data_IF_368985991154
#
_entry.id   IF_368985991154
#
_cell.length_a   1.000
_cell.length_b   1.000
_cell.length_c   1.000
_cell.angle_alpha   90.00
_cell.angle_beta   90.00
_cell.angle_gamma   90.00
#
_symmetry.space_group_name_H-M   'P 1'
#
loop_
_entity.id
_entity.type
_entity.pdbx_description
1 polymer ?
#
# COMPACT_ATOMS: atom_id res chain seq x y z
N UNK A 1 -0.37 -23.91 -8.81
CA UNK A 1 -0.26 -22.26 -8.71
C UNK A 1 1.02 -21.94 -8.91
N UNK A 2 1.63 -20.83 -9.67
CA UNK A 2 2.76 -20.52 -9.14
C UNK A 2 2.43 -19.39 -7.66
N UNK A 3 3.49 -19.86 -6.73
CA UNK A 3 3.19 -19.11 -5.15
C UNK A 3 3.73 -17.88 -5.69
N UNK A 4 3.22 -16.81 -6.55
CA UNK A 4 3.83 -15.37 -6.40
C UNK A 4 3.79 -14.83 -4.93
N UNK A 5 4.63 -14.17 -4.71
CA UNK A 5 5.03 -13.34 -3.46
C UNK A 5 3.58 -12.62 -3.16
N UNK A 6 3.17 -12.45 -1.73
CA UNK A 6 2.11 -11.76 -1.83
C UNK A 6 2.64 -10.37 -1.09
N UNK A 7 1.52 -9.60 -1.58
CA UNK A 7 2.25 -7.69 -1.12
C UNK A 7 0.66 -6.88 -0.37
N UNK A 8 0.96 -6.88 0.37
CA UNK A 8 0.17 -6.18 0.95
C UNK A 8 0.71 -4.00 0.64
N UNK A 9 -0.80 -3.60 -0.36
CA UNK A 9 -0.65 -2.18 -0.34
C UNK A 9 -1.15 -1.20 0.55
N UNK A 10 0.07 -0.56 1.65
CA UNK A 10 -0.50 0.30 2.58
C UNK A 10 -0.68 2.00 2.42
N UNK A 11 -2.31 2.46 1.69
CA UNK A 11 -2.35 3.68 0.79
C UNK A 11 -2.61 4.72 1.57
N UNK A 12 -2.31 5.94 1.65
CA UNK A 12 -3.17 7.08 1.71
C UNK A 12 -4.50 7.05 0.96
N UNK A 13 -3.89 8.07 0.01
CA UNK A 13 -4.99 7.78 -1.30
C UNK A 13 -4.44 7.10 -2.52
N UNK A 14 -5.72 7.08 -3.64
CA UNK A 14 -5.53 5.82 -4.64
C UNK A 14 -6.23 7.46 -5.91
N UNK A 15 -5.64 7.94 -6.73
CA UNK A 15 -6.70 8.70 -8.04
C UNK A 15 -5.85 8.92 -8.36
N UNK A 16 -6.03 8.81 -10.12
CA UNK A 16 -5.14 9.66 -11.00
C UNK A 16 -3.93 10.58 -10.54
N UNK A 17 -3.26 9.74 -11.55
CA UNK A 17 -1.82 10.46 -10.67
C UNK A 17 -1.45 10.57 -9.13
N UNK A 18 -2.15 9.65 -8.88
CA UNK A 18 -1.07 9.87 -7.14
C UNK A 18 -0.11 9.06 -7.37
N UNK A 19 0.85 9.07 -6.28
CA UNK A 19 1.90 8.18 -5.92
C UNK A 19 0.79 6.60 -6.13
N UNK A 20 -0.12 6.52 -5.66
CA UNK A 20 -0.43 4.76 -5.49
C UNK A 20 -1.03 4.08 -7.15
N UNK A 21 -1.30 5.37 -7.64
CA UNK A 21 -1.63 4.75 -9.23
C UNK A 21 -0.28 5.19 -9.82
N UNK A 22 0.92 5.64 -9.90
CA UNK A 22 2.08 5.58 -10.45
C UNK A 22 2.72 3.81 -10.18
N UNK A 23 2.46 3.91 -8.66
CA UNK A 23 3.50 2.21 -8.41
C UNK A 23 2.21 1.21 -7.91
N UNK A 24 1.02 0.89 -7.25
CA UNK A 24 0.38 -0.03 -6.97
C UNK A 24 -0.15 -0.25 -8.48
N UNK A 25 -0.98 0.36 -9.35
CA UNK A 25 -1.12 0.23 -11.11
C UNK A 25 -0.32 -0.90 -11.70
N UNK A 26 0.98 -0.22 -11.26
CA UNK A 26 2.09 -1.28 -12.22
C UNK A 26 2.65 -2.95 -11.41
N UNK A 27 1.89 -3.13 -9.91
CA UNK A 27 2.21 -4.48 -9.35
C UNK A 27 0.69 -4.98 -9.47
N UNK A 28 -0.70 -4.17 -10.06
CA UNK A 28 -1.83 -4.49 -10.74
C UNK A 28 -2.13 -5.62 -12.28
N UNK A 29 -1.06 -4.30 -12.88
CA UNK A 29 -1.44 -4.19 -14.21
C UNK A 29 -0.47 -4.75 -15.02
N UNK A 30 1.10 -4.34 -14.43
CA UNK A 30 2.09 -4.83 -15.15
C UNK A 30 2.72 -3.66 -15.40
N UNK A 31 4.11 -3.62 -16.13
CA UNK A 31 4.96 -2.26 -16.14
C UNK A 31 4.65 -2.04 -17.88
N UNK A 32 4.19 -1.50 -18.27
CA UNK A 32 4.26 -0.94 -19.99
C UNK A 32 5.56 -0.28 -20.09
N UNK A 33 6.66 -1.09 -21.29
CA UNK A 33 8.00 -0.73 -21.94
C UNK A 33 7.58 -0.99 -23.12
N UNK A 34 8.87 -0.18 -24.22
CA UNK A 34 8.77 -0.68 -25.46
C UNK A 34 8.89 -1.43 -25.84
N UNK A 35 9.11 -2.44 -25.08
CA UNK A 35 9.42 -3.91 -25.71
C UNK A 35 7.76 -5.02 -25.48
N UNK A 36 6.79 -4.04 -24.93
CA UNK A 36 5.64 -4.65 -24.50
C UNK A 36 5.72 -4.29 -22.78
N UNK A 37 4.33 -5.32 -22.84
CA UNK A 37 3.86 -5.15 -21.06
C UNK A 37 4.62 -6.78 -20.08
N UNK A 38 5.14 -5.71 -19.40
CA UNK A 38 5.80 -6.38 -18.27
C UNK A 38 4.89 -7.00 -17.32
N UNK A 39 4.92 -8.18 -17.11
CA UNK A 39 4.18 -8.84 -16.01
C UNK A 39 4.50 -8.50 -14.39
N UNK A 40 3.57 -8.52 -12.94
CA UNK A 40 4.25 -8.72 -12.05
C UNK A 40 4.31 -9.76 -11.57
N UNK A 41 5.72 -9.61 -10.87
CA UNK A 41 6.75 -11.07 -10.63
C UNK A 41 5.55 -11.45 -9.07
N UNK A 42 5.02 -10.85 -8.58
CA UNK A 42 3.91 -10.59 -7.40
C UNK A 42 2.41 -10.24 -7.49
N UNK A 43 2.06 -10.49 -6.68
CA UNK A 43 0.35 -10.07 -6.45
C UNK A 43 0.33 -9.07 -5.50
N UNK A 44 -0.88 -8.12 -5.74
CA UNK A 44 -1.25 -7.29 -4.35
C UNK A 44 -2.29 -8.42 -3.50
N UNK A 45 -1.74 -8.58 -2.51
CA UNK A 45 -2.58 -9.91 -1.82
C UNK A 45 -3.85 -8.89 -0.71
N UNK A 46 -3.64 -7.67 -0.32
CA UNK A 46 -4.61 -6.96 0.20
C UNK A 46 -4.40 -5.59 0.12
N UNK A 47 -5.07 -4.85 0.23
CA UNK A 47 -4.68 -3.00 0.36
C UNK A 47 -5.73 -2.75 2.02
N UNK A 48 -4.74 -1.14 1.70
CA UNK A 48 -5.38 -0.58 2.84
C UNK A 48 -5.29 0.90 2.26
N UNK A 49 -6.87 1.80 2.03
CA UNK A 49 -6.55 3.01 1.93
C UNK A 49 -7.21 3.69 2.98
N UNK A 50 -6.49 4.96 3.45
CA UNK A 50 -7.02 5.73 4.43
C UNK A 50 -8.15 7.05 3.60
N UNK A 51 -8.22 7.11 3.04
CA UNK A 51 -8.77 8.11 2.08
C UNK A 51 -9.47 7.35 0.74
N UNK A 52 -10.79 7.69 0.53
CA UNK A 52 -11.45 7.58 -0.42
C UNK A 52 -11.78 8.74 -0.82
N UNK A 53 -10.88 9.93 -2.12
CA UNK A 53 -11.73 10.86 -2.74
C UNK A 53 -12.52 10.60 -3.60
N UNK A 54 -13.35 11.85 -4.49
CA UNK A 54 -14.70 11.50 -4.97
C UNK A 54 -13.87 11.00 -6.64
N UNK A 55 -13.07 11.33 -6.91
CA UNK A 55 -12.08 10.46 -7.90
C UNK A 55 -11.33 9.01 -7.64
N UNK A 56 -11.39 8.35 -6.54
CA UNK A 56 -10.95 7.21 -5.75
C UNK A 56 -11.07 6.03 -6.91
N UNK A 57 -9.67 5.50 -7.50
CA UNK A 57 -9.65 4.59 -8.17
C UNK A 57 -9.30 2.99 -7.56
N UNK A 58 -9.26 3.35 -5.67
CA UNK A 58 -8.66 1.89 -5.31
C UNK A 58 -10.11 0.50 -5.22
N UNK A 59 -11.55 1.60 -4.70
CA UNK A 59 -12.74 0.37 -5.11
C UNK A 59 -12.50 -0.40 -6.66
N UNK A 60 -12.30 0.43 -7.46
CA UNK A 60 -12.63 0.11 -8.83
C UNK A 60 -11.43 -1.01 -9.23
N UNK A 61 -10.13 -0.82 -8.83
CA UNK A 61 -9.37 -1.80 -8.99
C UNK A 61 -9.46 -2.97 -8.12
N UNK A 62 -9.89 -2.77 -6.74
CA UNK A 62 -10.26 -3.91 -5.97
C UNK A 62 -10.85 -4.50 -6.45
N UNK A 63 -12.16 -4.37 -6.79
CA UNK A 63 -13.17 -5.63 -7.64
C UNK A 63 -12.32 -5.91 -9.04
N UNK A 64 -11.85 -5.16 -9.63
CA UNK A 64 -11.24 -5.71 -10.87
C UNK A 64 -10.07 -6.75 -10.62
N UNK A 65 -9.22 -6.92 -9.89
CA UNK A 65 -8.52 -7.41 -9.55
C UNK A 65 -8.54 -8.17 -8.19
N UNK A 66 -9.79 -8.71 -7.60
CA UNK A 66 -10.24 -9.39 -6.79
C UNK A 66 -9.54 -9.49 -5.65
N UNK A 67 -8.94 -7.91 -5.27
CA UNK A 67 -8.15 -7.59 -3.93
C UNK A 67 -8.66 -6.79 -2.73
N UNK A 68 -8.99 -7.51 -1.29
CA UNK A 68 -9.71 -6.86 -0.73
C UNK A 68 -8.80 -5.48 0.11
N UNK A 69 -9.83 -4.73 0.47
CA UNK A 69 -9.38 -3.53 0.99
C UNK A 69 -10.09 -3.55 2.55
N UNK A 70 -9.06 -4.19 3.27
CA UNK A 70 -9.57 -3.76 4.56
C UNK A 70 -9.41 -2.47 5.59
N UNK A 71 -10.01 -2.43 6.45
CA UNK A 71 -10.43 -1.23 7.36
C UNK A 71 -9.23 -0.96 8.93
N UNK A 72 -7.88 -1.72 8.38
CA UNK A 72 -6.82 -1.32 9.03
C UNK A 72 -6.08 -2.04 8.66
N UNK A 73 -4.36 -1.10 8.97
CA UNK A 73 -2.91 -2.05 8.52
C UNK A 73 -2.75 -3.27 8.67
N UNK A 74 -3.21 -3.72 10.27
CA UNK A 74 -3.37 -4.86 10.83
C UNK A 74 -3.86 -6.10 9.85
N UNK A 75 -5.44 -5.65 9.57
CA UNK A 75 -6.13 -7.00 8.76
C UNK A 75 -5.40 -6.96 7.37
N UNK A 76 -4.68 -6.21 6.48
CA UNK A 76 -4.27 -5.88 5.58
C UNK A 76 -2.83 -6.87 5.66
N UNK A 77 -2.43 -6.77 6.40
CA UNK A 77 -1.10 -7.56 6.63
C UNK A 77 -1.31 -8.85 7.17
N UNK A 78 -2.26 -9.28 8.16
CA UNK A 78 -3.13 -10.69 7.96
C UNK A 78 -4.16 -11.52 7.14
N UNK A 79 -4.66 -10.73 6.24
CA UNK A 79 -5.49 -11.19 4.88
C UNK A 79 -6.77 -11.29 5.84
N UNK A 80 -6.76 -10.75 7.07
CA UNK A 80 -8.01 -10.63 7.70
C UNK A 80 -7.88 -12.08 9.42
N UNK A 81 -6.49 -12.46 9.21
CA UNK A 81 -6.52 -13.71 10.02
C UNK A 81 -5.55 -12.72 11.09
N UNK A 82 -5.32 -13.32 12.30
CA UNK A 82 -3.99 -13.18 13.95
C UNK A 82 -2.69 -13.01 13.00
N UNK A 83 -2.35 -13.49 12.31
CA UNK A 83 -0.74 -13.59 11.60
C UNK A 83 -0.39 -13.14 10.39
N UNK A 84 0.74 -12.64 10.32
CA UNK A 84 1.39 -11.71 9.22
C UNK A 84 1.12 -12.65 7.96
N UNK A 85 0.67 -12.34 7.39
CA UNK A 85 -0.10 -13.15 5.98
C UNK A 85 0.42 -12.81 4.32
N UNK A 86 1.63 -11.72 4.72
CA UNK A 86 2.02 -11.41 3.09
C UNK A 86 3.32 -11.13 3.20
N UNK A 87 4.01 -11.58 2.09
CA UNK A 87 5.67 -11.48 1.80
C UNK A 87 6.37 -10.29 1.62
N UNK A 88 6.11 -8.94 1.47
CA UNK A 88 6.30 -7.59 1.43
C UNK A 88 5.08 -6.72 1.44
N UNK A 89 6.02 -5.56 1.88
CA UNK A 89 4.27 -4.15 1.87
C UNK A 89 5.03 -3.18 1.08
N UNK A 90 4.00 -2.70 0.51
CA UNK A 90 4.41 -0.98 -0.50
C UNK A 90 3.77 -0.29 0.64
N UNK A 91 4.03 0.45 1.64
CA UNK A 91 3.93 2.07 2.27
C UNK A 91 3.95 3.27 0.71
N UNK A 92 2.63 3.52 0.67
CA UNK A 92 3.03 4.71 0.07
C UNK A 92 1.46 5.59 0.52
N UNK A 93 2.50 6.74 1.68
CA UNK A 93 2.37 7.48 2.15
C UNK A 93 2.23 8.92 1.54
N UNK A 94 1.95 9.19 0.35
CA UNK A 94 1.80 10.66 -0.26
C UNK A 94 0.55 10.23 -0.82
N UNK A 95 0.11 12.06 -0.71
CA UNK A 95 -1.47 13.04 -0.93
C UNK A 95 -2.59 12.43 -0.23
N UNK A 96 -3.80 12.95 0.09
CA UNK A 96 -4.38 13.08 0.91
C UNK A 96 -4.66 14.32 1.56
N UNK A 97 -5.72 14.60 2.15
CA UNK A 97 -5.84 15.86 3.45
C UNK A 97 -5.42 15.33 4.87
N UNK A 98 -4.11 15.86 4.86
CA UNK A 98 -3.81 15.59 6.45
C UNK A 98 -3.54 17.23 7.01
N UNK A 99 -3.27 17.39 8.16
CA UNK A 99 -3.15 18.56 8.66
C UNK A 99 -1.49 18.95 8.24
N UNK A 100 -1.24 20.29 8.43
CA UNK A 100 0.20 21.31 8.23
C UNK A 100 0.48 21.90 9.82
N UNK A 101 1.96 21.75 9.81
CA UNK A 101 2.83 21.80 10.71
C UNK A 101 3.14 24.02 10.56
N UNK A 102 3.88 24.40 11.94
CA UNK A 102 3.96 25.69 11.66
C UNK A 102 5.46 25.83 10.50
N UNK A 103 5.69 24.97 9.73
CA UNK A 103 6.86 25.03 8.69
C UNK A 103 6.17 24.78 7.23
N UNK A 104 5.18 24.92 7.68
CA UNK A 104 4.14 24.81 6.31
C UNK A 104 4.63 23.28 5.74
N UNK A 105 4.90 22.29 6.37
CA UNK A 105 4.34 20.82 6.10
C UNK A 105 3.77 20.17 6.56
N UNK A 106 2.78 19.31 5.14
CA UNK A 106 2.10 18.75 5.48
C UNK A 106 2.77 17.32 6.17
N UNK A 107 1.22 16.84 7.03
CA UNK A 107 2.18 15.95 8.43
C UNK A 107 1.44 14.65 7.84
N UNK A 108 2.26 13.77 6.78
CA UNK A 108 1.48 12.66 6.11
C UNK A 108 1.79 11.76 7.18
N UNK A 109 0.78 10.45 6.87
CA UNK A 109 1.01 9.61 8.47
C UNK A 109 2.42 8.13 8.04
N UNK A 110 3.51 8.69 7.07
CA UNK A 110 3.80 7.30 6.80
C UNK A 110 4.72 7.24 7.92
N UNK A 111 5.70 7.31 8.77
CA UNK A 111 6.16 7.34 9.83
C UNK A 111 4.86 6.61 10.95
N UNK A 112 3.65 7.00 11.10
CA UNK A 112 2.44 5.80 11.83
C UNK A 112 2.14 4.55 11.09
N UNK A 113 2.19 4.54 9.67
CA UNK A 113 1.38 3.43 9.63
C UNK A 113 2.31 2.40 9.11
N UNK A 114 4.14 2.90 8.95
CA UNK A 114 5.72 2.74 8.99
C UNK A 114 5.56 1.79 11.10
N UNK A 115 5.17 2.27 11.84
CA UNK A 115 4.70 1.87 13.27
C UNK A 115 3.96 0.68 13.18
N UNK A 116 2.69 0.86 12.73
CA UNK A 116 1.51 -0.21 12.59
C UNK A 116 2.30 -1.35 11.92
N UNK A 117 2.95 -0.74 11.12
CA UNK A 117 3.41 -2.00 10.17
C UNK A 117 4.36 -2.84 11.31
N UNK A 118 5.35 -2.53 11.78
CA UNK A 118 6.40 -2.96 12.83
C UNK A 118 5.52 -3.59 13.86
N UNK A 119 4.16 -2.74 14.21
CA UNK A 119 3.56 -3.37 15.42
C UNK A 119 3.07 -4.62 15.05
N UNK A 120 2.71 -4.98 13.85
CA UNK A 120 2.30 -6.90 13.43
C UNK A 120 3.48 -7.26 12.85
N UNK A 121 4.69 -6.95 13.05
CA UNK A 121 6.14 -7.97 12.93
C UNK A 121 6.52 -7.89 14.50
N UNK A 122 6.19 -7.26 14.97
CA UNK A 122 7.16 -7.42 16.40
C UNK A 122 5.91 -8.95 17.04
N UNK A 123 4.05 -8.32 16.57
CA UNK A 123 3.51 -9.76 17.44
C UNK A 123 3.59 -10.73 16.16
N UNK A 124 3.96 -10.92 15.29
CA UNK A 124 4.10 -12.05 14.78
C UNK A 124 5.52 -12.96 14.67
N UNK A 125 6.43 -11.95 15.25
CA UNK A 125 7.50 -12.63 15.56
C UNK A 125 8.25 -13.17 13.81
N UNK A 126 8.01 -12.19 12.41
CA UNK A 126 8.44 -12.11 11.79
C UNK A 126 7.91 -11.05 10.87
N UNK A 127 9.23 -10.50 9.91
CA UNK A 127 9.30 -9.17 9.57
C UNK A 127 9.42 -9.89 7.82
N UNK A 128 8.65 -8.82 7.00
CA UNK A 128 8.81 -8.71 5.71
C UNK A 128 9.64 -7.43 5.16
N UNK A 129 10.27 -7.40 3.53
CA UNK A 129 10.67 -5.98 3.17
C UNK A 129 9.50 -4.89 2.84
N UNK A 130 9.73 -3.80 3.51
CA UNK A 130 8.83 -2.73 3.43
C UNK A 130 9.58 -1.78 2.41
N UNK A 131 8.57 -1.52 1.70
CA UNK A 131 9.08 -0.29 0.53
C UNK A 131 8.48 0.90 1.05
N UNK A 132 9.34 1.94 1.24
CA UNK A 132 8.49 2.90 2.05
C UNK A 132 8.63 4.14 1.20
N UNK A 133 7.31 4.46 0.36
CA UNK A 133 7.67 5.55 -0.28
C UNK A 133 8.09 7.00 0.34
N UNK A 134 8.96 7.87 -0.36
CA UNK A 134 9.60 9.05 -0.27
C UNK A 134 10.24 8.99 1.49
N UNK A 135 10.33 10.32 2.10
CA UNK A 135 10.74 10.48 3.53
C UNK A 135 9.92 9.43 4.10
N UNK A 136 10.63 8.83 5.62
CA UNK A 136 9.70 7.99 6.42
C UNK A 136 8.60 8.99 7.35
N UNK A 137 9.35 10.37 7.72
CA UNK A 137 8.86 11.46 8.42
C UNK A 137 8.98 12.96 7.97
N UNK A 138 7.84 13.31 8.37
CA UNK A 138 7.69 15.02 7.88
C UNK A 138 9.20 15.73 9.05
N UNK A 139 10.10 15.44 9.92
CA UNK A 139 10.57 15.72 10.95
C UNK A 139 11.75 15.00 10.83
#
# INVERSE_FOLDING_TARGET
MSDRKKIAAIITEYRPGSHADVIVTKFLKGIPTDDGLIQPRVEIASMYVDQFPENDLSRGYAAAYDVPIYQSIVKALTLGGSELAVDGVLLIGEHGDYAWNEKDQQLYPRKYFMEQICGVFSTSGRAVPVFNDKHLSYN
#
